data_IF_900179322885
#
_entry.id   IF_900179322885
#
_cell.length_a   1.000
_cell.length_b   1.000
_cell.length_c   1.000
_cell.angle_alpha   90.00
_cell.angle_beta   90.00
_cell.angle_gamma   90.00
#
_symmetry.space_group_name_H-M   'P 1'
#
loop_
_entity.id
_entity.type
_entity.pdbx_description
1 polymer ?
#
# COMPACT_ATOMS: atom_id res chain seq x y z
N UNK A 1 -30.71 -31.42 1.97
CA UNK A 1 -29.69 -30.97 3.04
C UNK A 1 -30.11 -29.77 3.50
N UNK A 2 -30.00 -29.46 4.73
CA UNK A 2 -30.80 -28.38 5.49
C UNK A 2 -29.48 -27.49 5.75
N UNK A 3 -30.06 -26.23 5.21
CA UNK A 3 -28.92 -25.17 5.13
C UNK A 3 -28.73 -24.71 6.97
N UNK A 4 -27.36 -24.82 7.18
CA UNK A 4 -26.67 -23.91 8.30
C UNK A 4 -26.46 -23.06 8.43
N UNK A 5 -26.81 -22.88 9.63
CA UNK A 5 -26.78 -21.21 9.92
C UNK A 5 -25.84 -20.38 9.97
N UNK A 6 -25.77 -19.19 9.25
CA UNK A 6 -24.33 -17.84 9.16
C UNK A 6 -23.41 -18.07 10.09
N UNK A 7 -23.99 -18.32 11.47
CA UNK A 7 -23.04 -18.85 12.70
C UNK A 7 -21.68 -19.54 12.49
N UNK A 8 -22.36 -20.76 11.60
CA UNK A 8 -21.76 -22.24 11.09
C UNK A 8 -20.38 -21.58 10.23
N UNK A 9 -20.95 -20.92 9.22
CA UNK A 9 -19.92 -20.35 8.51
C UNK A 9 -18.85 -19.40 8.40
N UNK A 10 -19.69 -18.45 9.40
CA UNK A 10 -18.66 -17.43 10.37
C UNK A 10 -17.25 -18.23 11.37
N UNK A 11 -17.75 -19.07 11.91
CA UNK A 11 -16.89 -20.17 12.34
C UNK A 11 -16.02 -20.62 11.85
N UNK A 12 -16.30 -21.66 10.67
CA UNK A 12 -15.62 -22.38 9.85
C UNK A 12 -14.58 -21.44 9.33
N UNK A 13 -14.75 -20.09 8.60
CA UNK A 13 -14.02 -19.08 8.49
C UNK A 13 -12.82 -19.13 9.47
N UNK A 14 -12.90 -18.67 10.78
CA UNK A 14 -12.53 -17.99 11.72
C UNK A 14 -11.52 -19.10 11.82
N UNK A 15 -11.61 -20.63 11.87
CA UNK A 15 -10.97 -21.43 12.39
C UNK A 15 -9.98 -22.06 11.35
N UNK A 16 -10.86 -21.40 9.60
CA UNK A 16 -9.43 -21.86 9.03
C UNK A 16 -8.52 -20.72 8.77
N UNK A 17 -8.74 -19.66 9.37
CA UNK A 17 -7.98 -18.75 9.52
C UNK A 17 -6.68 -18.94 10.27
N UNK A 18 -7.35 -19.08 11.76
CA UNK A 18 -6.54 -19.50 13.21
C UNK A 18 -5.44 -20.34 12.39
N UNK A 19 -5.91 -21.38 12.05
CA UNK A 19 -4.81 -23.00 10.97
C UNK A 19 -4.14 -22.23 10.03
N UNK A 20 -4.84 -21.45 9.14
CA UNK A 20 -3.64 -21.13 8.01
C UNK A 20 -2.64 -19.64 8.89
N UNK A 21 -2.92 -18.71 9.36
CA UNK A 21 -1.75 -18.04 10.31
C UNK A 21 -0.72 -19.31 11.28
N UNK A 22 -1.51 -20.14 11.75
CA UNK A 22 -0.28 -20.87 12.78
C UNK A 22 0.34 -22.19 11.96
N UNK A 23 0.04 -22.51 10.60
CA UNK A 23 0.63 -23.45 10.23
C UNK A 23 1.15 -23.60 8.65
N UNK A 24 0.38 -22.11 8.18
CA UNK A 24 1.07 -22.49 6.64
C UNK A 24 2.45 -22.26 6.38
N UNK A 25 3.02 -21.41 6.96
CA UNK A 25 4.36 -20.71 6.79
C UNK A 25 4.05 -19.78 6.50
N UNK A 26 2.82 -18.49 6.04
CA UNK A 26 2.95 -17.63 5.79
C UNK A 26 3.24 -16.59 6.42
N UNK A 27 3.34 -15.27 6.55
CA UNK A 27 4.23 -14.60 7.47
C UNK A 27 3.72 -12.90 6.76
N UNK A 28 3.05 -11.92 7.81
CA UNK A 28 3.59 -10.54 7.38
C UNK A 28 5.12 -10.29 7.15
N UNK A 29 5.07 -9.21 6.35
CA UNK A 29 6.46 -9.12 5.90
C UNK A 29 7.21 -7.96 6.98
N UNK A 30 8.57 -8.30 7.25
CA UNK A 30 9.32 -7.97 8.52
C UNK A 30 10.49 -7.82 7.84
N UNK A 31 11.04 -8.06 6.69
CA UNK A 31 12.18 -8.66 6.59
C UNK A 31 12.64 -6.58 6.55
N UNK A 32 12.26 -5.77 6.79
CA UNK A 32 13.16 -4.60 6.78
C UNK A 32 12.71 -3.54 8.02
N UNK A 33 11.96 -2.41 8.30
CA UNK A 33 12.12 -1.50 9.17
C UNK A 33 10.45 -1.37 9.17
N UNK A 34 9.70 -1.40 10.27
CA UNK A 34 8.50 -0.67 10.30
C UNK A 34 8.21 0.44 9.05
N UNK A 35 8.96 1.16 9.09
CA UNK A 35 8.99 2.71 8.66
C UNK A 35 8.93 2.21 7.17
N UNK A 36 9.48 1.10 6.43
CA UNK A 36 9.70 0.65 5.21
C UNK A 36 9.00 -0.94 4.69
N UNK A 37 8.86 -1.53 5.34
CA UNK A 37 8.20 -3.04 5.24
C UNK A 37 6.99 -2.85 4.22
N UNK A 38 5.92 -1.59 4.68
CA UNK A 38 4.72 -1.91 4.05
C UNK A 38 5.00 -1.12 2.65
N UNK A 39 5.73 -0.23 1.96
CA UNK A 39 6.25 0.42 1.19
C UNK A 39 6.52 -0.24 0.41
N UNK A 40 7.93 -1.45 0.48
CA UNK A 40 8.71 -2.43 -0.08
C UNK A 40 8.66 -3.54 -0.70
N UNK A 41 6.92 -3.63 0.46
CA UNK A 41 6.24 -4.92 -0.21
C UNK A 41 5.52 -4.76 -1.81
N UNK A 42 5.27 -3.54 -2.16
CA UNK A 42 4.53 -3.10 -3.54
C UNK A 42 5.47 -2.86 -4.39
N UNK A 43 7.17 -1.90 -3.73
CA UNK A 43 7.76 -0.74 -4.77
C UNK A 43 8.93 -1.80 -5.29
N UNK A 44 8.92 -2.75 -5.01
CA UNK A 44 10.21 -3.71 -5.54
C UNK A 44 9.84 -4.36 -6.83
N UNK A 45 10.54 -4.54 -7.84
CA UNK A 45 10.70 -5.32 -8.69
C UNK A 45 10.01 -6.64 -8.96
N UNK A 46 10.71 -7.25 -7.76
CA UNK A 46 10.26 -8.75 -7.19
C UNK A 46 10.17 -8.81 -6.05
N UNK A 47 8.68 -9.14 -5.79
CA UNK A 47 8.24 -9.31 -4.57
C UNK A 47 7.73 -10.75 -4.08
N UNK A 48 8.15 -11.44 -5.28
CA UNK A 48 7.30 -13.26 -5.37
C UNK A 48 8.26 -13.86 -4.52
N UNK A 49 9.85 -13.56 -4.68
CA UNK A 49 11.04 -13.80 -4.80
C UNK A 49 11.71 -14.49 -3.35
N UNK A 50 11.87 -15.83 -3.22
CA UNK A 50 12.61 -16.32 -1.97
C UNK A 50 12.13 -16.08 -0.57
N UNK A 51 11.94 -14.64 0.26
CA UNK A 51 11.73 -14.38 1.58
C UNK A 51 10.38 -13.80 1.72
N UNK A 52 9.91 -13.46 0.58
CA UNK A 52 7.84 -12.78 0.79
C UNK A 52 7.48 -13.72 1.21
N UNK A 53 6.97 -13.97 2.68
CA UNK A 53 6.08 -14.68 3.19
C UNK A 53 4.70 -13.98 2.82
N UNK A 54 4.50 -12.99 2.57
CA UNK A 54 3.59 -12.41 3.02
C UNK A 54 2.66 -12.22 1.80
N UNK A 55 3.17 -12.69 0.32
CA UNK A 55 2.37 -12.69 -0.75
C UNK A 55 1.81 -13.91 -0.51
N UNK A 56 0.30 -14.45 -0.75
CA UNK A 56 0.04 -15.25 -1.07
C UNK A 56 -0.44 -15.68 -2.81
N UNK A 57 -0.75 -14.69 -2.99
CA UNK A 57 -1.23 -14.63 -4.96
C UNK A 57 -1.09 -13.09 -5.82
N UNK A 58 0.15 -13.20 -6.37
CA UNK A 58 0.65 -12.17 -7.92
C UNK A 58 0.64 -12.12 -8.73
N UNK A 59 0.24 -11.04 -9.64
CA UNK A 59 0.35 -11.21 -11.06
C UNK A 59 1.86 -10.12 -11.42
N UNK A 60 2.55 -11.36 -11.82
CA UNK A 60 4.10 -11.20 -12.13
C UNK A 60 3.86 -10.38 -13.42
N UNK A 61 4.94 -9.41 -13.30
CA UNK A 61 6.00 -9.34 -14.06
C UNK A 61 6.83 -9.00 -14.96
N UNK A 62 7.65 -9.05 -15.94
CA UNK A 62 8.54 -9.21 -16.25
C UNK A 62 9.31 -8.58 -17.57
N UNK A 63 10.25 -7.54 -17.30
CA UNK A 63 10.61 -7.28 -18.24
C UNK A 63 11.30 -7.39 -19.65
N UNK A 64 11.86 -8.75 -19.85
CA UNK A 64 12.55 -9.38 -20.41
C UNK A 64 11.32 -10.40 -21.34
N UNK A 65 10.42 -10.50 -20.60
CA UNK A 65 9.41 -11.02 -21.46
C UNK A 65 8.56 -10.13 -21.91
N UNK A 66 8.35 -9.12 -22.06
CA UNK A 66 7.72 -7.88 -22.62
C UNK A 66 6.35 -7.54 -21.32
N UNK A 67 6.56 -8.42 -20.70
CA UNK A 67 4.94 -8.25 -19.84
C UNK A 67 5.34 -6.87 -18.35
N UNK A 68 4.74 -6.25 -19.09
CA UNK A 68 4.80 -4.49 -18.23
C UNK A 68 3.82 -4.11 -18.17
N UNK A 69 3.53 -2.51 -17.55
CA UNK A 69 2.23 -2.27 -16.51
C UNK A 69 2.83 -0.63 -17.08
N UNK A 70 1.72 0.65 -16.72
CA UNK A 70 1.85 1.62 -16.33
C UNK A 70 1.75 2.23 -14.98
N UNK A 71 2.38 1.85 -14.15
CA UNK A 71 1.71 1.90 -12.96
C UNK A 71 2.30 3.86 -12.65
N UNK A 72 4.29 3.68 -12.81
CA UNK A 72 4.47 4.87 -12.57
C UNK A 72 3.75 6.28 -13.43
N UNK A 73 4.11 5.78 -14.95
CA UNK A 73 3.33 6.78 -15.90
C UNK A 73 1.83 7.40 -15.20
N UNK A 74 0.88 6.65 -14.82
CA UNK A 74 -0.29 7.36 -14.02
C UNK A 74 0.14 7.86 -13.39
N UNK A 75 0.52 7.62 -12.15
CA UNK A 75 0.90 8.67 -10.81
C UNK A 75 2.34 9.74 -11.46
N UNK A 76 2.48 9.93 -12.37
CA UNK A 76 3.35 11.30 -12.87
C UNK A 76 3.01 11.72 -14.04
N UNK A 77 1.71 11.81 -15.17
CA UNK A 77 0.75 11.96 -15.65
C UNK A 77 0.06 13.15 -15.40
N UNK A 78 -0.35 14.01 -15.80
CA UNK A 78 -2.07 14.83 -15.74
C UNK A 78 -2.70 14.57 -16.71
N UNK A 79 -2.42 13.61 -17.69
CA UNK A 79 -3.92 12.93 -18.68
C UNK A 79 -4.15 11.06 -18.20
N UNK A 80 -3.00 10.54 -17.40
CA UNK A 80 -3.14 9.21 -17.04
C UNK A 80 -3.64 8.88 -15.79
N UNK A 81 -4.90 9.23 -16.06
CA UNK A 81 -6.05 9.12 -14.40
C UNK A 81 -5.33 9.76 -13.30
N UNK A 82 -4.74 10.45 -13.25
CA UNK A 82 -4.07 11.30 -12.07
C UNK A 82 -5.00 11.02 -10.58
N UNK A 83 -4.39 9.80 -9.97
CA UNK A 83 -5.05 9.06 -8.83
C UNK A 83 -4.92 9.76 -7.90
N UNK A 84 -5.70 9.74 -6.67
CA UNK A 84 -5.68 10.54 -5.39
C UNK A 84 -6.75 9.55 -4.68
N UNK A 85 -5.87 9.15 -3.40
CA UNK A 85 -6.52 8.84 -2.18
C UNK A 85 -8.09 9.59 -1.95
N UNK A 86 -8.77 9.35 -1.62
CA UNK A 86 -10.14 10.31 -0.86
C UNK A 86 -9.48 10.80 0.70
N UNK A 87 -10.15 11.42 1.22
CA UNK A 87 -9.47 12.31 2.65
C UNK A 87 -10.58 11.12 3.70
N UNK A 88 -11.32 10.58 3.37
CA UNK A 88 -12.21 9.75 4.50
C UNK A 88 -10.93 8.58 4.28
N UNK A 89 -10.66 8.24 3.31
CA UNK A 89 -9.16 6.90 3.45
C UNK A 89 -8.47 7.20 4.03
N UNK A 90 -7.38 8.28 4.24
CA UNK A 90 -6.40 8.92 4.77
C UNK A 90 -6.97 9.20 6.39
N UNK A 91 -8.26 9.97 6.66
CA UNK A 91 -8.48 9.60 8.28
C UNK A 91 -8.70 8.56 8.83
N UNK A 92 -9.11 7.35 8.44
CA UNK A 92 -9.30 6.18 8.54
C UNK A 92 -7.99 5.72 9.36
N UNK A 93 -6.64 5.72 8.68
CA UNK A 93 -5.41 5.96 9.48
C UNK A 93 -4.97 6.22 10.96
N UNK A 94 -5.25 5.29 11.39
CA UNK A 94 -4.60 5.95 13.14
C UNK A 94 -3.54 6.55 13.63
N UNK A 95 -3.79 6.85 14.74
CA UNK A 95 -2.80 7.91 15.25
C UNK A 95 -1.80 6.32 15.61
N UNK A 96 -0.10 7.45 15.27
CA UNK A 96 1.22 6.26 16.40
C UNK A 96 0.74 5.86 17.38
N UNK A 97 -0.40 5.99 18.55
CA UNK A 97 -0.69 5.79 19.72
C UNK A 97 -1.61 4.89 19.66
N UNK A 98 -2.45 4.46 18.43
CA UNK A 98 -3.59 3.59 17.81
C UNK A 98 -4.80 4.26 17.92
N UNK A 99 -4.58 5.88 18.22
CA UNK A 99 -6.25 6.55 18.85
C UNK A 99 -6.50 6.80 17.57
N UNK A 100 -7.94 7.42 17.35
CA UNK A 100 -8.64 7.84 16.17
C UNK A 100 -8.45 8.86 15.95
N UNK A 101 -7.80 9.39 14.41
CA UNK A 101 -7.50 11.03 13.71
C UNK A 101 -8.51 11.21 14.25
N UNK A 102 -9.94 11.07 13.64
CA UNK A 102 -11.25 11.75 13.93
C UNK A 102 -11.51 11.98 15.08
N UNK A 103 -10.71 11.38 16.01
CA UNK A 103 -11.24 11.65 17.84
C UNK A 103 -10.74 12.95 18.05
N UNK A 104 -9.56 13.45 17.08
CA UNK A 104 -9.15 14.93 17.15
C UNK A 104 -9.71 16.50 17.57
N UNK A 105 -10.10 17.02 18.11
CA UNK A 105 -10.69 18.34 17.87
C UNK A 105 -10.19 18.81 16.87
N UNK A 106 -10.90 19.58 15.85
CA UNK A 106 -10.53 20.08 14.79
C UNK A 106 -9.55 19.17 13.32
N UNK A 107 -9.64 18.51 13.83
CA UNK A 107 -9.38 17.21 12.44
C UNK A 107 -9.36 18.04 11.39
N UNK A 108 -11.16 18.04 10.71
CA UNK A 108 -11.62 18.87 9.59
C UNK A 108 -10.78 20.36 9.20
N UNK A 109 -10.28 21.03 9.61
CA UNK A 109 -9.66 22.05 9.42
C UNK A 109 -8.25 22.00 9.53
N UNK A 110 -7.70 20.94 9.60
CA UNK A 110 -6.48 20.44 9.86
C UNK A 110 -5.67 20.76 8.08
N UNK A 111 -3.99 21.71 8.40
CA UNK A 111 -3.52 21.47 7.02
C UNK A 111 -3.14 20.30 6.49
N UNK A 112 -2.57 20.09 5.39
CA UNK A 112 -1.47 18.59 5.45
C UNK A 112 -0.59 18.22 6.31
N UNK A 113 0.33 19.00 6.31
CA UNK A 113 1.08 18.94 7.35
C UNK A 113 1.04 18.45 8.79
N UNK A 114 -0.44 19.31 9.25
CA UNK A 114 -0.79 18.59 10.84
C UNK A 114 -1.46 17.53 11.02
N UNK A 115 -2.06 17.18 9.31
CA UNK A 115 -3.10 15.74 9.30
C UNK A 115 -2.41 14.56 8.82
N UNK A 116 -1.21 15.00 8.78
CA UNK A 116 -0.14 13.70 8.02
C UNK A 116 1.05 13.31 9.30
N UNK A 117 1.05 14.41 10.70
CA UNK A 117 1.89 13.81 11.54
C UNK A 117 1.41 13.05 12.57
N UNK A 118 2.38 12.55 13.26
CA UNK A 118 2.23 11.52 14.55
C UNK A 118 1.38 10.45 13.70
N UNK A 119 1.10 9.61 12.58
CA UNK A 119 0.06 8.85 12.44
C UNK A 119 0.95 7.74 12.03
N UNK A 120 -0.46 6.32 12.39
CA UNK A 120 0.27 4.99 11.75
C UNK A 120 1.28 5.40 10.72
N UNK A 121 2.68 4.41 10.70
CA UNK A 121 3.58 4.59 9.49
C UNK A 121 3.14 3.82 8.40
N UNK A 122 1.94 3.24 8.50
CA UNK A 122 1.43 3.06 7.03
C UNK A 122 0.99 3.95 5.94
N UNK A 123 0.54 5.25 6.74
CA UNK A 123 -0.06 6.34 6.25
C UNK A 123 1.25 6.91 5.20
N UNK A 124 2.49 7.29 5.75
CA UNK A 124 3.75 7.87 5.24
C UNK A 124 4.17 6.88 4.03
N UNK A 125 3.91 5.30 3.92
CA UNK A 125 3.99 4.35 3.24
C UNK A 125 3.20 4.10 2.52
N UNK A 126 1.86 4.79 2.38
CA UNK A 126 0.60 5.08 1.35
C UNK A 126 0.84 6.15 0.15
N UNK A 127 0.72 7.29 1.35
CA UNK A 127 0.86 8.78 0.41
C UNK A 127 2.29 9.42 0.45
N UNK A 128 2.89 10.09 -0.21
CA UNK A 128 3.48 11.21 -0.60
C UNK A 128 2.99 12.16 0.58
N UNK A 129 3.80 11.67 2.14
CA UNK A 129 3.76 13.17 3.44
C UNK A 129 5.19 13.91 3.55
N UNK A 130 5.17 15.14 4.24
CA UNK A 130 6.12 15.62 4.15
C UNK A 130 7.74 15.12 4.37
N UNK A 131 8.80 14.87 3.35
CA UNK A 131 10.22 14.63 3.88
C UNK A 131 10.23 13.24 2.30
N UNK A 132 8.70 12.78 1.84
CA UNK A 132 8.84 11.80 1.52
C UNK A 132 9.71 11.61 0.08
N UNK A 133 10.36 10.94 0.39
CA UNK A 133 11.74 10.53 -1.07
C UNK A 133 11.74 9.79 -1.72
N UNK A 134 11.71 9.59 -2.90
CA UNK A 134 11.38 8.57 -4.46
C UNK A 134 12.18 7.32 -4.11
N UNK A 135 12.07 5.92 -4.56
CA UNK A 135 12.83 4.86 -4.21
C UNK A 135 14.06 5.48 -5.12
N UNK A 136 15.40 4.78 -4.58
CA UNK A 136 16.66 5.34 -4.95
C UNK A 136 16.97 6.59 -5.12
N UNK A 137 16.63 7.52 -4.61
CA UNK A 137 16.53 8.77 -4.19
C UNK A 137 16.50 9.73 -2.66
N UNK A 138 17.53 10.77 -2.63
CA UNK A 138 17.07 11.59 -1.48
C UNK A 138 16.84 12.84 -1.09
N UNK A 139 16.24 13.16 -2.56
CA UNK A 139 15.22 14.79 -2.69
C UNK A 139 13.97 14.50 -2.26
N UNK A 140 13.46 15.19 -0.99
CA UNK A 140 12.16 15.31 -0.87
C UNK A 140 11.24 15.41 -2.20
N UNK A 141 9.95 14.79 -2.01
CA UNK A 141 9.12 15.31 -3.58
C UNK A 141 8.14 15.46 -2.72
N UNK A 142 6.87 16.69 -2.91
CA UNK A 142 5.85 17.04 -2.39
C UNK A 142 4.88 16.14 -3.64
N UNK A 143 3.46 16.42 -3.15
CA UNK A 143 2.85 16.00 -4.29
C UNK A 143 2.83 17.10 -4.63
N UNK A 144 2.25 16.66 -6.61
CA UNK A 144 2.00 17.35 -7.42
C UNK A 144 0.15 17.61 -7.88
N UNK A 145 -0.60 18.85 -7.74
CA UNK A 145 -1.99 18.87 -7.74
C UNK A 145 -2.16 18.60 -9.19
N UNK A 146 -1.00 18.52 -9.99
CA UNK A 146 -0.93 18.23 -11.48
C UNK A 146 -1.48 17.18 -11.63
N UNK A 147 -0.92 16.15 -11.08
CA UNK A 147 -0.86 14.33 -10.95
C UNK A 147 -1.58 13.75 -10.31
N UNK A 148 -2.43 14.57 -9.20
CA UNK A 148 -3.58 13.76 -8.38
C UNK A 148 -4.32 14.99 -7.81
N UNK A 149 -5.76 14.46 -7.87
CA UNK A 149 -6.96 15.31 -7.81
C UNK A 149 -7.43 15.70 -6.15
N UNK A 150 -6.60 14.84 -5.26
CA UNK A 150 -6.81 15.17 -4.37
C UNK A 150 -5.76 15.92 -3.19
N UNK A 151 -4.37 16.04 -3.62
CA UNK A 151 -3.16 15.99 -3.04
C UNK A 151 -3.08 15.46 -2.26
N UNK A 152 -3.50 13.84 -2.02
CA UNK A 152 -3.07 12.27 -1.54
C UNK A 152 -2.50 11.91 -2.52
N UNK A 153 -1.28 12.14 -2.89
CA UNK A 153 -0.21 11.30 -3.65
C UNK A 153 -0.13 9.98 -3.26
N UNK A 154 -0.47 8.60 -4.35
CA UNK A 154 -0.67 7.39 -3.58
C UNK A 154 0.99 7.20 -4.01
N UNK A 155 1.88 6.44 -3.40
CA UNK A 155 2.98 6.20 -3.79
C UNK A 155 3.01 4.15 -3.45
N UNK A 156 2.07 3.74 -3.71
CA UNK A 156 1.89 2.40 -3.56
C UNK A 156 1.97 1.67 -5.11
N UNK A 157 2.87 0.85 -5.09
CA UNK A 157 3.16 0.68 -6.80
C UNK A 157 4.15 1.58 -7.83
N UNK A 158 4.35 2.26 -6.83
CA UNK A 158 5.81 4.01 -7.08
C UNK A 158 7.03 3.32 -7.15
N UNK A 159 7.86 3.16 -8.02
CA UNK A 159 8.87 2.71 -8.51
C UNK A 159 9.72 3.77 -8.36
N UNK A 160 11.06 3.51 -9.21
CA UNK A 160 12.20 4.47 -9.16
C UNK A 160 11.64 5.48 -10.68
N UNK A 161 12.81 6.16 -10.71
CA UNK A 161 12.52 7.22 -11.92
C UNK A 161 12.47 6.80 -13.40
N UNK A 162 13.34 5.56 -13.15
CA UNK A 162 13.69 4.44 -14.61
C UNK A 162 12.23 3.88 -15.10
N UNK A 163 11.33 3.64 -13.99
CA UNK A 163 9.76 3.79 -14.57
C UNK A 163 9.19 4.41 -15.06
N UNK A 164 9.33 5.39 -15.60
CA UNK A 164 8.14 6.79 -15.48
C UNK A 164 7.99 7.24 -16.87
N UNK A 165 8.28 5.89 -18.18
CA UNK A 165 7.86 6.23 -18.84
C UNK A 165 6.66 5.11 -18.98
N UNK A 166 5.90 5.32 -20.17
CA UNK A 166 4.44 4.43 -20.35
C UNK A 166 4.96 3.14 -20.57
N UNK A 167 4.51 1.88 -20.25
CA UNK A 167 5.18 0.53 -20.25
C UNK A 167 5.97 0.20 -20.20
N UNK A 168 7.00 1.00 -18.81
CA UNK A 168 7.95 0.63 -18.09
C UNK A 168 7.93 -0.35 -16.77
N UNK A 169 6.79 0.21 -16.23
CA UNK A 169 6.95 -0.51 -14.63
C UNK A 169 6.60 -1.92 -15.29
N UNK A 170 7.58 -3.16 -13.99
CA UNK A 170 7.03 -4.10 -14.25
C UNK A 170 7.40 -4.95 -12.39
N UNK A 171 7.00 -4.12 -11.81
CA UNK A 171 7.02 -4.62 -10.57
C UNK A 171 5.57 -5.83 -10.06
N UNK A 172 6.09 -6.90 -9.65
CA UNK A 172 4.49 -7.46 -9.42
C UNK A 172 3.58 -6.83 -8.30
N UNK A 173 2.76 -7.24 -8.94
CA UNK A 173 1.19 -6.88 -8.38
C UNK A 173 0.88 -7.44 -7.09
N UNK A 174 0.76 -7.78 -5.74
CA UNK A 174 0.22 -8.49 -5.01
C UNK A 174 -1.66 -8.28 -5.44
N UNK A 175 -2.12 -9.54 -5.19
CA UNK A 175 -3.32 -9.62 -5.46
C UNK A 175 -4.31 -9.98 -4.23
N UNK A 176 -3.33 -11.57 -3.55
CA UNK A 176 -4.03 -11.91 -2.44
C UNK A 176 -2.91 -11.86 -1.37
N UNK A 177 -3.10 -11.37 0.32
CA UNK A 177 -1.73 -11.45 1.13
C UNK A 177 -2.27 -11.93 2.44
N UNK A 178 -1.25 -12.10 2.84
CA UNK A 178 -1.34 -12.88 4.36
C UNK A 178 -2.44 -12.26 5.34
N UNK A 179 -2.43 -10.57 5.34
CA UNK A 179 -2.36 -9.73 5.69
C UNK A 179 -3.76 -9.72 5.57
N UNK A 180 -4.41 -9.88 4.87
CA UNK A 180 -6.14 -10.10 4.54
C UNK A 180 -6.58 -11.42 5.08
N UNK A 181 -6.07 -12.11 6.18
CA UNK A 181 -6.57 -13.46 6.42
C UNK A 181 -6.05 -12.61 7.89
N UNK A 182 -5.48 -12.18 8.56
CA UNK A 182 -5.43 -11.71 9.60
C UNK A 182 -6.14 -10.87 10.41
#
# INVERSE_FOLDING_TARGET
ADAKPYTYYLELAATAADEFMKSSGYALYTAETPATNYVNLFNKHSVVEGTNKEIILARNYDIQYGVVHSANASYQSATLGRPGLTRKLVASYLMKDGSRFTDKAGWQTMTFVEETKDRDPRLAQSIRTPGYCRLNTTTPVAPNLGYTVTGYAPIKYFTGVEDDTYQTSYNDLPLFRTAEVY
#
